data_IF_086712252772
#
_entry.id   IF_086712252772
#
_cell.length_a   1.000
_cell.length_b   1.000
_cell.length_c   1.000
_cell.angle_alpha   90.00
_cell.angle_beta   90.00
_cell.angle_gamma   90.00
#
_symmetry.space_group_name_H-M   'P 1'
#
loop_
_entity.id
_entity.type
_entity.pdbx_description
1 polymer ?
#
# COMPACT_ATOMS: atom_id res chain seq x y z
N UNK A 1 -5.50 -4.71 -7.06
CA UNK A 1 -4.86 -5.63 -6.36
C UNK A 1 -5.03 -7.01 -6.67
N UNK A 2 -4.24 -7.96 -6.33
CA UNK A 2 -4.35 -9.41 -6.99
C UNK A 2 -3.70 -10.55 -6.38
N UNK A 3 -3.82 -11.78 -6.58
CA UNK A 3 -2.94 -12.58 -6.12
C UNK A 3 -1.44 -12.94 -6.54
N UNK A 4 -0.68 -13.29 -6.13
CA UNK A 4 1.31 -13.44 -6.29
C UNK A 4 0.97 -15.07 -5.60
N UNK A 5 2.22 -15.77 -6.03
CA UNK A 5 3.26 -16.96 -5.55
C UNK A 5 3.09 -17.35 -4.39
N UNK A 6 3.45 -15.73 -3.09
CA UNK A 6 3.24 -15.80 -2.04
C UNK A 6 2.60 -15.54 -1.40
N UNK A 7 1.01 -14.53 -1.49
CA UNK A 7 0.06 -14.38 -1.18
C UNK A 7 -0.64 -13.42 -1.82
N UNK A 8 -1.33 -11.89 -1.60
CA UNK A 8 -1.92 -11.42 -1.83
C UNK A 8 -1.26 -9.65 -1.70
N UNK A 9 -1.36 -9.18 -3.17
CA UNK A 9 -0.82 -7.62 -3.47
C UNK A 9 -1.42 -6.70 -3.88
N UNK A 10 -1.82 -5.40 -2.88
CA UNK A 10 -2.53 -4.15 -3.36
C UNK A 10 -1.49 -3.56 -3.64
N UNK A 11 -1.72 -2.77 -5.11
CA UNK A 11 -1.32 -1.61 -5.72
C UNK A 11 -1.87 -0.31 -5.55
N UNK A 12 -1.39 0.49 -5.38
CA UNK A 12 -2.33 2.06 -5.32
C UNK A 12 -1.47 2.91 -5.37
N UNK A 13 -1.92 4.09 -6.17
CA UNK A 13 -1.12 5.13 -6.74
C UNK A 13 -1.48 6.08 -6.31
N UNK A 14 -0.70 7.13 -5.30
CA UNK A 14 -0.93 8.60 -4.31
C UNK A 14 -0.66 9.64 -5.19
N UNK A 15 -1.33 10.74 -4.65
CA UNK A 15 -0.85 12.04 -5.17
C UNK A 15 0.42 12.35 -4.80
N UNK A 16 0.20 11.60 -3.36
CA UNK A 16 2.12 12.35 -3.06
C UNK A 16 1.93 10.72 -1.78
N UNK A 17 3.26 10.97 -1.14
CA UNK A 17 3.99 10.43 -0.32
C UNK A 17 3.33 10.49 1.45
N UNK A 18 3.22 12.26 1.61
CA UNK A 18 2.01 12.50 2.51
C UNK A 18 0.84 11.82 2.31
N UNK A 19 -0.11 11.58 1.22
CA UNK A 19 -1.31 10.94 1.33
C UNK A 19 -0.97 9.70 1.66
N UNK A 20 -0.37 8.66 1.48
CA UNK A 20 -0.22 7.63 2.11
C UNK A 20 -0.08 7.40 3.26
N UNK A 21 1.00 8.11 3.83
CA UNK A 21 1.29 8.24 5.13
C UNK A 21 -0.21 8.22 6.48
N UNK A 22 -0.63 9.64 5.81
CA UNK A 22 -2.15 9.70 6.42
C UNK A 22 -3.50 8.49 6.31
N UNK A 23 -3.19 8.07 5.48
CA UNK A 23 -3.99 6.59 4.84
C UNK A 23 -3.49 5.38 6.32
N UNK A 24 -2.05 5.84 6.15
CA UNK A 24 -1.16 4.84 7.33
C UNK A 24 -1.60 4.50 8.45
N UNK A 25 -1.84 6.24 9.14
CA UNK A 25 -2.31 5.90 10.12
C UNK A 25 -3.62 5.79 10.23
N UNK A 26 -4.36 5.45 9.71
CA UNK A 26 -6.39 5.20 9.41
C UNK A 26 -5.94 3.59 9.56
N UNK A 27 -5.49 2.91 8.66
CA UNK A 27 -5.78 1.86 8.30
C UNK A 27 -4.72 0.92 9.21
N UNK A 28 -3.33 1.44 9.67
CA UNK A 28 -2.63 0.65 10.60
C UNK A 28 -2.42 0.22 11.47
N UNK A 29 -3.68 0.70 12.64
CA UNK A 29 -4.20 -0.15 13.44
C UNK A 29 -4.95 -1.38 13.22
N UNK A 30 -5.90 -1.30 11.81
CA UNK A 30 -6.23 -2.46 11.62
C UNK A 30 -5.45 -3.76 11.17
N UNK A 31 -4.38 -3.62 10.16
CA UNK A 31 -4.18 -4.05 10.16
C UNK A 31 -2.65 -4.95 11.23
N UNK A 32 -2.50 -3.99 12.25
CA UNK A 32 -2.01 -4.83 13.33
C UNK A 32 -2.76 -5.56 14.11
N UNK A 33 -4.28 -5.65 14.54
CA UNK A 33 -4.72 -6.49 14.73
C UNK A 33 -5.07 -7.48 13.97
N UNK A 34 -5.33 -7.80 12.47
CA UNK A 34 -5.41 -8.95 11.99
C UNK A 34 -4.11 -9.65 12.00
N UNK A 35 -2.71 -9.00 12.49
CA UNK A 35 -1.37 -9.67 11.77
C UNK A 35 -1.15 -9.52 10.33
N UNK A 36 -1.65 -8.22 9.70
CA UNK A 36 -1.25 -8.51 8.54
C UNK A 36 0.13 -8.23 8.23
N UNK A 37 0.90 -9.09 7.40
CA UNK A 37 2.37 -9.49 7.18
C UNK A 37 2.57 -8.34 5.89
N UNK A 38 4.16 -7.69 5.94
CA UNK A 38 4.64 -6.99 4.94
C UNK A 38 5.38 -6.42 5.53
N UNK A 39 6.62 -5.76 4.47
CA UNK A 39 6.68 -4.19 4.28
C UNK A 39 6.08 -3.74 3.25
N UNK A 40 6.04 -2.27 3.56
CA UNK A 40 5.16 -1.79 2.15
C UNK A 40 6.28 -1.10 1.25
N UNK A 41 6.07 -1.01 -0.09
CA UNK A 41 7.37 -0.82 -0.76
C UNK A 41 6.32 0.84 -1.38
N UNK A 42 7.46 1.63 -1.31
CA UNK A 42 7.58 2.61 -2.25
C UNK A 42 7.99 2.90 -3.62
N UNK A 43 7.46 3.34 -4.46
CA UNK A 43 7.93 3.02 -5.91
C UNK A 43 7.65 4.92 -6.75
N UNK A 44 8.46 5.38 -7.26
CA UNK A 44 8.17 6.71 -7.69
C UNK A 44 7.52 6.50 -8.94
N UNK A 45 6.43 7.22 -9.23
CA UNK A 45 5.61 7.15 -10.57
C UNK A 45 6.37 7.85 -11.43
N UNK A 46 7.02 7.18 -12.68
CA UNK A 46 7.51 7.50 -13.56
C UNK A 46 6.48 8.24 -15.06
N UNK A 47 5.79 7.47 -15.28
CA UNK A 47 4.11 8.38 -16.18
C UNK A 47 2.90 7.91 -15.44
N UNK A 48 2.12 8.45 -15.63
CA UNK A 48 0.83 8.15 -15.46
C UNK A 48 -0.13 8.40 -17.03
N UNK A 49 -0.32 7.19 -17.10
CA UNK A 49 -1.02 7.41 -18.71
C UNK A 49 -2.04 6.68 -18.03
N UNK A 50 -3.67 7.56 -18.92
CA UNK A 50 -4.70 7.62 -18.63
C UNK A 50 -5.86 6.87 -19.93
#
# INVERSE_FOLDING_TARGET
AGPTDNGWRVVDVWESEEAFQRFGEVIGPEHHEVGFPGERQLFPLHNFIK
#
